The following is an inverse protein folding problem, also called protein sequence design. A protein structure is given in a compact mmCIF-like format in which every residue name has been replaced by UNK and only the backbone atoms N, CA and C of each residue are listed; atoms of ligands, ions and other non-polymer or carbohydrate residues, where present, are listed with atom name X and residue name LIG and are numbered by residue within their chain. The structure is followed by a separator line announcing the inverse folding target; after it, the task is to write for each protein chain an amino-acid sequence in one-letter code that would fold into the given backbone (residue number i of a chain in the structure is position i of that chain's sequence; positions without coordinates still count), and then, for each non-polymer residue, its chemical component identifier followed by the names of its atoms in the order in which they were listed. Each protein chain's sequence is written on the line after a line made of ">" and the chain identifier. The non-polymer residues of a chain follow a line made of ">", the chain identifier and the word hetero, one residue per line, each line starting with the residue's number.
data_IF_332439507674
#
_entry.id   IF_332439507674
#
_cell.length_a   1.000
_cell.length_b   1.000
_cell.length_c   1.000
_cell.angle_alpha   90.00
_cell.angle_beta   90.00
_cell.angle_gamma   90.00
#
_symmetry.space_group_name_H-M   'P 1'
#
loop_
_entity.id
_entity.type
_entity.pdbx_description
1 polymer ?
#
# COMPACT_ATOMS: atom_id res chain seq x y z
N UNK A 1 -0.16 7.32 15.67
CA UNK A 1 -1.24 7.35 16.31
C UNK A 1 -1.12 8.63 17.81
N UNK A 2 -1.44 9.57 18.15
CA UNK A 2 -0.72 9.95 19.42
C UNK A 2 -2.22 9.86 20.68
N UNK A 3 -1.46 9.64 21.31
CA UNK A 3 -1.98 9.43 22.66
C UNK A 3 -1.76 10.02 23.81
N UNK A 4 -2.53 11.02 24.96
CA UNK A 4 -2.10 11.78 25.75
C UNK A 4 -1.39 10.85 26.88
N UNK A 5 -0.26 11.39 27.02
CA UNK A 5 0.92 10.53 27.71
C UNK A 5 0.18 10.12 29.25
N UNK A 6 -0.73 10.62 29.81
CA UNK A 6 -1.28 9.87 31.42
C UNK A 6 -1.97 8.98 31.11
N UNK A 7 -2.55 8.57 29.67
CA UNK A 7 -3.11 6.87 29.59
C UNK A 7 -2.52 6.25 28.97
N UNK A 8 -1.03 6.56 28.19
CA UNK A 8 -0.33 5.72 27.49
C UNK A 8 0.44 5.21 28.71
N UNK A 9 0.99 5.26 29.75
CA UNK A 9 1.25 5.39 30.90
C UNK A 9 0.86 4.22 31.70
N UNK A 10 -0.74 4.60 31.74
CA UNK A 10 -1.18 3.84 32.96
C UNK A 10 -2.13 2.36 32.26
N UNK A 11 -1.88 2.95 30.71
CA UNK A 11 -2.57 2.03 30.08
C UNK A 11 -1.66 0.22 29.86
N UNK A 12 -0.21 0.13 30.05
CA UNK A 12 0.17 -0.61 30.13
C UNK A 12 0.79 -1.10 28.43
N UNK A 13 0.87 0.12 27.91
CA UNK A 13 1.42 0.53 26.27
C UNK A 13 2.80 0.09 26.18
N UNK A 14 3.22 -1.22 25.52
CA UNK A 14 4.83 -0.68 25.39
C UNK A 14 5.35 0.62 25.19
N UNK A 15 6.20 1.42 25.63
CA UNK A 15 7.33 2.91 24.74
C UNK A 15 7.28 2.73 23.47
N UNK A 16 8.15 1.85 23.46
CA UNK A 16 9.08 0.90 22.64
C UNK A 16 8.06 0.48 21.17
N UNK A 17 8.96 1.56 19.85
CA UNK A 17 7.72 1.36 19.07
C UNK A 17 7.93 -0.18 18.46
N UNK A 18 7.38 -0.99 18.27
CA UNK A 18 7.24 -2.57 17.39
C UNK A 18 6.78 -2.61 16.32
N UNK A 19 7.31 -3.63 15.17
CA UNK A 19 6.72 -3.63 13.71
C UNK A 19 5.45 -4.85 14.14
N UNK A 20 4.17 -3.97 13.64
CA UNK A 20 3.24 -5.12 13.65
C UNK A 20 2.52 -5.71 12.08
N UNK A 21 2.61 -7.09 12.04
CA UNK A 21 2.06 -8.10 10.57
C UNK A 21 0.63 -8.51 11.09
N UNK A 22 -0.51 -7.84 9.84
CA UNK A 22 -1.49 -7.97 10.08
C UNK A 22 -1.84 -9.51 9.53
N UNK A 23 -2.66 -10.26 10.70
CA UNK A 23 -2.67 -11.78 10.61
C UNK A 23 -4.27 -11.99 10.31
N UNK A 24 -5.64 -11.30 10.06
CA UNK A 24 -6.29 -11.36 9.92
C UNK A 24 -6.97 -9.94 10.31
N UNK A 25 -8.05 -10.30 9.57
CA UNK A 25 -9.37 -8.78 9.67
C UNK A 25 -10.42 -9.61 9.62
N UNK A 26 -11.08 -8.91 10.14
CA UNK A 26 -12.69 -9.55 11.00
C UNK A 26 -13.92 -8.30 10.95
N UNK A 27 -14.87 -8.35 10.15
CA UNK A 27 -15.73 -7.25 10.00
C UNK A 27 -16.90 -8.19 11.58
N UNK A 28 -16.49 -7.47 12.04
CA UNK A 28 -18.10 -7.60 13.30
C UNK A 28 -19.17 -6.87 13.30
N UNK A 29 -20.24 -6.79 13.67
CA UNK A 29 -21.03 -6.22 13.87
C UNK A 29 -21.08 -6.05 15.64
N UNK A 30 -21.07 -4.88 16.57
CA UNK A 30 -20.73 -4.64 17.56
C UNK A 30 -19.72 -5.28 17.96
N UNK A 31 -18.46 -4.38 18.48
CA UNK A 31 -17.30 -4.40 19.38
C UNK A 31 -17.55 -5.10 20.68
N UNK A 32 -17.06 -6.20 21.43
CA UNK A 32 -16.77 -5.66 22.82
C UNK A 32 -15.60 -4.81 22.99
N UNK A 33 -14.70 -5.12 22.39
CA UNK A 33 -13.48 -4.08 22.65
C UNK A 33 -12.91 -3.13 21.17
N UNK A 34 -12.57 -2.29 21.42
CA UNK A 34 -12.14 -1.24 20.07
C UNK A 34 -10.80 -0.63 20.51
N UNK A 35 -10.12 -0.81 19.85
CA UNK A 35 -8.32 0.07 20.28
C UNK A 35 -9.04 1.86 19.45
N UNK A 36 -10.12 1.57 18.57
CA UNK A 36 -10.60 2.98 18.06
C UNK A 36 -11.62 3.27 19.03
N UNK A 37 -11.82 2.91 20.16
CA UNK A 37 -13.05 3.08 21.59
C UNK A 37 -12.80 4.07 22.06
N UNK A 38 -11.29 4.90 22.21
CA UNK A 38 -11.47 5.88 23.51
C UNK A 38 -11.45 7.35 22.47
N UNK A 39 -11.32 7.04 21.17
CA UNK A 39 -11.46 8.37 20.43
C UNK A 39 -12.33 8.20 19.81
N UNK A 40 -13.58 7.67 19.50
CA UNK A 40 -14.91 7.52 18.43
C UNK A 40 -15.75 8.43 19.19
N UNK A 41 -15.90 10.04 19.99
CA UNK A 41 -17.37 10.38 20.16
C UNK A 41 -18.68 10.34 20.33
N UNK A 42 -18.83 8.96 19.18
CA UNK A 42 -19.99 8.56 18.27
C UNK A 42 -20.30 7.17 19.24
N UNK A 43 -21.42 6.83 20.07
CA UNK A 43 -22.08 5.00 19.81
C UNK A 43 -21.30 4.53 19.17
N UNK A 44 -20.88 3.71 19.23
CA UNK A 44 -20.00 2.31 18.19
C UNK A 44 -21.71 1.60 17.66
N UNK A 45 -22.39 2.45 16.78
CA UNK A 45 -23.70 1.81 16.10
C UNK A 45 -22.84 1.48 14.90
N UNK A 46 -22.50 0.82 14.34
CA UNK A 46 -21.89 0.29 12.79
C UNK A 46 -21.04 -1.05 12.87
N UNK A 47 -20.89 -1.54 11.62
CA UNK A 47 -19.28 -2.50 11.41
C UNK A 47 -18.18 -1.96 11.65
N UNK A 48 -17.38 -2.45 12.61
CA UNK A 48 -16.30 -2.23 13.30
C UNK A 48 -15.38 -3.53 12.78
N UNK A 49 -14.92 -2.91 11.86
CA UNK A 49 -13.13 -3.74 11.06
C UNK A 49 -12.20 -4.18 12.93
N UNK A 50 -12.21 -5.52 12.76
CA UNK A 50 -11.41 -6.00 13.82
C UNK A 50 -10.08 -5.92 13.05
N UNK A 51 -8.87 -5.65 13.23
CA UNK A 51 -7.51 -6.12 12.53
C UNK A 51 -6.31 -6.70 13.53
N UNK A 52 -6.77 -7.93 13.80
CA UNK A 52 -5.98 -8.53 14.35
C UNK A 52 -4.32 -8.76 13.53
N UNK A 53 -3.53 -8.15 14.65
CA UNK A 53 -1.83 -7.83 14.60
C UNK A 53 -1.22 -8.95 15.45
N UNK A 54 0.01 -9.35 14.87
CA UNK A 54 0.93 -9.56 15.88
C UNK A 54 2.32 -8.77 15.47
N UNK A 55 2.58 -8.61 16.85
CA UNK A 55 3.78 -7.80 16.87
C UNK A 55 5.07 -8.74 16.89
N UNK A 56 6.48 -8.28 16.28
CA UNK A 56 7.42 -8.88 16.45
C UNK A 56 8.45 -7.29 16.89
N UNK A 57 9.18 -7.40 17.76
CA UNK A 57 10.12 -6.74 18.36
C UNK A 57 11.21 -6.99 17.98
N UNK A 58 12.00 -6.06 17.70
CA UNK A 58 12.81 -5.72 16.86
C UNK A 58 12.83 -6.17 15.35
N UNK A 59 13.23 -5.81 14.44
CA UNK A 59 13.68 -5.87 12.78
C UNK A 59 14.89 -6.81 13.05
N UNK A 60 15.21 -7.26 11.85
CA UNK A 60 16.37 -7.83 11.45
C UNK A 60 17.82 -6.86 11.06
N UNK A 61 18.35 -6.18 11.42
CA UNK A 61 19.33 -5.85 10.99
C UNK A 61 20.07 -6.09 9.52
N UNK A 62 20.14 -5.44 8.09
CA UNK A 62 21.10 -6.47 7.41
C UNK A 62 21.72 -5.37 6.74
N UNK A 63 22.94 -5.74 5.93
CA UNK A 63 23.98 -5.16 5.03
C UNK A 63 23.67 -6.04 3.88
N UNK A 64 23.52 -4.92 2.93
CA UNK A 64 23.23 -5.55 0.97
C UNK A 64 24.64 -5.27 0.63
N UNK A 65 25.38 -5.73 -0.15
CA UNK A 65 26.65 -5.30 -0.33
C UNK A 65 27.09 -5.72 -1.85
N UNK A 66 28.21 -5.14 -2.40
CA UNK A 66 28.27 -5.18 -3.53
C UNK A 66 27.29 -4.57 -4.22
N UNK A 67 26.24 -4.13 -4.44
CA UNK A 67 25.50 -3.56 -4.82
C UNK A 67 25.83 -2.72 -6.45
N UNK A 68 25.06 -2.89 -7.66
CA UNK A 68 25.87 -1.85 -8.24
C UNK A 68 24.21 -1.59 -9.13
N UNK A 69 24.55 -0.11 -9.51
CA UNK A 69 22.64 0.39 -10.40
C UNK A 69 21.98 0.72 -9.11
N UNK A 70 21.93 1.42 -7.41
CA UNK A 70 21.51 1.41 -6.99
C UNK A 70 20.74 3.23 -7.35
N UNK A 71 19.16 2.35 -7.37
CA UNK A 71 18.39 3.55 -7.73
C UNK A 71 17.41 3.61 -6.06
N UNK A 72 16.65 5.06 -6.16
CA UNK A 72 15.27 4.83 -5.09
C UNK A 72 14.72 5.39 -6.00
N UNK A 73 12.86 4.98 -5.98
CA UNK A 73 11.56 5.04 -6.12
C UNK A 73 11.25 5.59 -5.29
N UNK A 74 10.38 6.55 -5.85
CA UNK A 74 9.58 7.45 -4.51
C UNK A 74 8.17 7.00 -4.97
N UNK A 75 7.33 6.37 -4.07
CA UNK A 75 5.88 6.05 -4.22
C UNK A 75 5.29 6.69 -3.25
N UNK A 76 4.92 7.74 -3.50
CA UNK A 76 4.17 8.65 -2.52
C UNK A 76 2.72 7.87 -2.11
N UNK A 77 2.06 8.55 -1.16
CA UNK A 77 0.52 7.67 -0.77
C UNK A 77 -0.09 8.38 -2.05
N UNK A 78 -1.18 7.42 -2.84
CA UNK A 78 -2.04 8.20 -3.69
C UNK A 78 -3.49 8.83 -3.16
N UNK A 79 -3.19 10.31 -3.58
CA UNK A 79 -3.92 11.03 -3.52
C UNK A 79 -4.85 11.47 -4.54
N UNK A 80 -5.99 10.81 -4.27
CA UNK A 80 -7.59 11.17 -5.55
C UNK A 80 -7.61 12.13 -5.24
N UNK A 81 -7.57 13.13 -4.46
CA UNK A 81 -8.30 14.36 -4.88
C UNK A 81 -7.50 14.97 -5.98
N UNK A 82 -6.23 14.69 -6.59
CA UNK A 82 -5.24 15.40 -7.37
C UNK A 82 -5.98 15.03 -8.50
N UNK A 83 -5.99 14.18 -8.60
CA UNK A 83 -7.06 13.41 -10.41
C UNK A 83 -7.93 14.57 -10.96
N UNK A 84 -7.41 14.83 -11.97
CA UNK A 84 -7.91 15.71 -12.89
C UNK A 84 -9.98 15.17 -13.13
N UNK A 85 -11.05 16.00 -12.91
CA UNK A 85 -12.13 15.82 -12.89
C UNK A 85 -12.83 16.04 -14.20
N UNK A 86 -13.19 14.99 -15.17
CA UNK A 86 -13.99 15.49 -16.29
C UNK A 86 -15.05 15.79 -16.20
N UNK A 87 -15.65 17.05 -16.95
CA UNK A 87 -17.12 17.11 -16.96
C UNK A 87 -17.83 16.42 -17.53
N UNK A 88 -18.69 15.52 -17.77
CA UNK A 88 -19.32 14.73 -18.70
C UNK A 88 -20.39 16.05 -18.82
N UNK A 89 -20.98 16.61 -18.11
CA UNK A 89 -21.89 17.62 -18.60
C UNK A 89 -21.69 18.56 -19.74
N UNK A 90 -20.61 18.73 -20.04
CA UNK A 90 -19.88 19.32 -20.86
C UNK A 90 -19.97 18.53 -22.69
N UNK A 91 -20.30 18.99 -23.39
CA UNK A 91 -20.39 18.53 -24.57
C UNK A 91 -18.95 17.78 -25.10
N UNK A 92 -18.74 16.53 -25.49
CA UNK A 92 -17.76 15.41 -25.97
C UNK A 92 -16.81 15.66 -24.93
N UNK A 93 -16.50 16.26 -23.40
CA UNK A 93 -15.46 16.02 -22.90
C UNK A 93 -15.44 14.42 -22.66
N UNK A 94 -16.16 13.77 -22.28
CA UNK A 94 -16.11 12.40 -22.27
C UNK A 94 -16.19 11.30 -23.35
N UNK A 95 -15.82 11.49 -24.58
CA UNK A 95 -16.15 10.77 -25.45
C UNK A 95 -14.70 9.67 -25.63
N UNK A 96 -13.94 9.85 -25.23
CA UNK A 96 -12.76 9.79 -25.01
C UNK A 96 -12.09 8.98 -23.75
N UNK A 97 -12.93 9.17 -23.00
CA UNK A 97 -12.75 8.28 -21.56
C UNK A 97 -12.46 6.89 -21.79
N UNK A 98 -10.63 6.38 -21.23
CA UNK A 98 -10.68 5.00 -20.85
C UNK A 98 -9.97 4.61 -19.99
N UNK A 99 -10.29 3.80 -19.35
CA UNK A 99 -9.64 3.27 -17.87
C UNK A 99 -11.03 3.00 -17.07
N UNK A 100 -10.83 3.02 -15.57
CA UNK A 100 -11.57 3.21 -14.17
C UNK A 100 -12.33 4.54 -14.05
N UNK A 101 -13.44 4.73 -13.88
CA UNK A 101 -13.48 6.41 -13.17
C UNK A 101 -14.50 6.40 -12.12
N UNK A 102 -14.69 6.68 -11.37
CA UNK A 102 -15.42 6.99 -9.89
C UNK A 102 -15.86 8.25 -10.97
N UNK A 103 -17.05 8.50 -10.61
CA UNK A 103 -18.38 9.50 -11.39
C UNK A 103 -19.03 10.03 -10.16
N UNK A 104 -19.84 11.00 -10.06
CA UNK A 104 -20.56 11.77 -9.04
C UNK A 104 -21.27 12.72 -9.94
N UNK A 105 -22.62 12.29 -10.55
CA UNK A 105 -23.70 13.31 -11.58
C UNK A 105 -22.98 14.02 -12.59
N UNK A 106 -22.14 12.88 -13.31
CA UNK A 106 -21.26 13.11 -14.27
C UNK A 106 -20.02 13.81 -14.36
N UNK A 107 -19.83 14.29 -12.88
CA UNK A 107 -17.70 14.48 -12.85
C UNK A 107 -17.78 13.23 -12.50
N UNK A 108 -16.86 12.94 -13.61
CA UNK A 108 -15.66 11.60 -13.55
C UNK A 108 -14.16 11.73 -13.41
N UNK A 109 -13.79 10.70 -12.31
CA UNK A 109 -12.32 11.27 -11.76
C UNK A 109 -11.27 9.72 -12.31
N UNK A 110 -10.49 9.65 -13.06
CA UNK A 110 -9.64 8.70 -13.69
C UNK A 110 -8.75 7.99 -12.54
N UNK A 111 -9.70 6.72 -12.22
CA UNK A 111 -8.60 6.26 -10.86
C UNK A 111 -7.74 5.17 -11.60
N UNK A 112 -7.68 5.05 -12.60
CA UNK A 112 -6.44 3.56 -12.98
C UNK A 112 -5.60 5.35 -13.36
N UNK A 113 -5.28 6.51 -13.17
CA UNK A 113 -4.32 6.78 -13.39
C UNK A 113 -3.35 6.82 -11.95
N UNK A 114 -3.72 6.75 -10.75
CA UNK A 114 -3.20 6.44 -9.70
C UNK A 114 -3.64 4.81 -8.95
N UNK A 115 -4.40 4.02 -9.23
CA UNK A 115 -4.27 2.75 -9.12
C UNK A 115 -4.87 1.54 -10.21
N UNK A 116 -4.20 0.64 -9.32
CA UNK A 116 -4.34 -0.99 -10.46
C UNK A 116 -5.69 -1.17 -9.84
N UNK A 117 -6.69 -1.21 -10.04
CA UNK A 117 -8.08 -1.81 -9.42
C UNK A 117 -8.55 -3.07 -10.89
N UNK A 118 -8.65 -4.00 -9.02
CA UNK A 118 -9.17 -5.61 -9.53
C UNK A 118 -10.76 -5.28 -9.57
N UNK A 119 -11.54 -5.50 -10.43
CA UNK A 119 -13.41 -5.60 -10.88
C UNK A 119 -13.79 -6.07 -12.11
N UNK A 120 -14.95 -6.54 -11.64
CA UNK A 120 -16.11 -7.00 -12.72
C UNK A 120 -16.88 -6.01 -13.30
N UNK A 121 -16.72 -5.50 -14.54
CA UNK A 121 -17.64 -4.75 -15.10
C UNK A 121 -18.91 -5.63 -16.10
N UNK A 122 -20.14 -5.90 -14.91
CA UNK A 122 -21.28 -6.64 -14.87
C UNK A 122 -22.69 -6.04 -14.99
N UNK A 123 -22.14 -4.21 -14.72
CA UNK A 123 -23.62 -3.55 -14.75
C UNK A 123 -24.26 -3.12 -16.18
N UNK A 124 -24.49 -1.89 -16.15
CA UNK A 124 -25.29 -1.13 -17.62
C UNK A 124 -23.98 -0.53 -17.84
N UNK A 125 -24.61 -0.59 -19.33
CA UNK A 125 -23.64 0.35 -20.15
C UNK A 125 -24.22 1.68 -20.39
N UNK A 126 -23.47 2.60 -20.17
CA UNK A 126 -23.46 4.13 -20.47
C UNK A 126 -23.01 4.45 -21.33
N UNK A 127 -23.67 5.14 -21.99
CA UNK A 127 -22.73 6.33 -23.33
C UNK A 127 -22.33 7.52 -22.87
N UNK A 128 -21.27 8.14 -22.26
CA UNK A 128 -20.78 9.01 -21.11
C UNK A 128 -20.76 10.56 -21.77
N UNK A 129 -20.97 10.27 -23.23
CA UNK A 129 -21.32 11.38 -24.04
C UNK A 129 -22.66 11.77 -24.43
N UNK A 130 -23.79 10.94 -24.08
CA UNK A 130 -24.87 10.97 -24.74
C UNK A 130 -26.35 10.99 -22.84
N UNK A 131 -25.11 10.02 -21.88
CA UNK A 131 -26.59 9.78 -20.79
C UNK A 131 -25.17 10.07 -19.80
N UNK A 132 -24.78 11.37 -20.02
CA UNK A 132 -24.20 11.82 -18.59
C UNK A 132 -24.46 11.74 -16.96
N UNK A 133 -25.75 12.06 -16.93
CA UNK A 133 -26.74 11.67 -15.69
C UNK A 133 -26.76 10.53 -15.32
N UNK A 134 -26.29 9.56 -15.96
CA UNK A 134 -26.22 8.03 -15.38
C UNK A 134 -25.20 7.78 -14.92
N UNK A 135 -24.08 8.78 -15.48
CA UNK A 135 -22.85 8.56 -14.39
C UNK A 135 -22.79 8.60 -13.40
N UNK A 136 -22.64 7.82 -12.26
CA UNK A 136 -22.93 7.99 -11.16
C UNK A 136 -22.51 6.50 -9.92
N UNK A 137 -21.21 6.71 -9.53
CA UNK A 137 -20.45 5.25 -9.03
C UNK A 137 -18.80 4.86 -10.12
N UNK A 138 -18.92 4.03 -9.91
CA UNK A 138 -17.51 3.27 -10.62
C UNK A 138 -17.84 2.57 -12.28
N UNK A 139 -17.09 3.36 -12.68
CA UNK A 139 -17.22 2.87 -14.13
C UNK A 139 -15.99 1.93 -14.98
N UNK A 140 -16.03 0.88 -15.96
CA UNK A 140 -15.14 1.09 -16.47
C UNK A 140 -15.26 1.47 -18.11
N UNK A 141 -14.87 2.45 -18.63
CA UNK A 141 -14.53 2.81 -19.51
C UNK A 141 -13.96 2.95 -21.16
N UNK A 142 -14.25 2.47 -22.19
CA UNK A 142 -13.70 2.82 -23.29
C UNK A 142 -14.47 3.01 -24.47
N UNK A 143 -13.70 4.46 -24.44
CA UNK A 143 -14.19 5.27 -25.77
C UNK A 143 -15.56 5.44 -25.62
N UNK A 144 -15.92 6.68 -24.88
CA UNK A 144 -17.59 7.21 -24.32
C UNK A 144 -18.21 5.99 -23.75
N UNK A 145 -17.91 3.96 -23.96
CA UNK A 145 -19.17 3.07 -23.12
C UNK A 145 -18.21 2.67 -22.01
N UNK A 146 -19.11 3.19 -21.20
CA UNK A 146 -18.73 3.19 -19.76
C UNK A 146 -20.10 1.82 -18.89
N UNK A 147 -19.52 0.76 -19.05
CA UNK A 147 -19.72 -0.12 -18.09
C UNK A 147 -19.57 -0.34 -16.74
N UNK A 148 -20.93 -0.08 -15.59
CA UNK A 148 -20.75 0.21 -14.52
C UNK A 148 -20.48 -1.34 -13.74
N UNK A 149 -19.67 -0.80 -12.57
CA UNK A 149 -19.21 -1.57 -11.94
C UNK A 149 -19.82 -1.76 -10.69
N UNK A 150 -21.00 -2.83 -10.55
CA UNK A 150 -21.88 -3.19 -9.50
C UNK A 150 -21.48 -3.73 -8.22
N UNK A 151 -20.45 -4.80 -8.28
CA UNK A 151 -20.47 -5.95 -7.13
C UNK A 151 -19.23 -4.87 -6.51
N UNK A 152 -18.90 -4.32 -5.70
CA UNK A 152 -18.43 -3.59 -4.53
C UNK A 152 -17.54 -4.52 -3.33
N UNK A 153 -18.08 -5.75 -3.75
CA UNK A 153 -17.30 -6.63 -2.89
C UNK A 153 -16.59 -7.41 -3.66
N UNK A 154 -16.04 -7.35 -4.87
CA UNK A 154 -14.65 -7.38 -5.06
C UNK A 154 -13.97 -7.03 -6.16
N UNK A 155 -14.74 -5.22 -5.77
CA UNK A 155 -14.16 -3.91 -6.12
C UNK A 155 -12.75 -3.55 -5.26
N UNK A 156 -11.54 -3.70 -5.32
CA UNK A 156 -10.41 -3.05 -4.39
C UNK A 156 -9.62 -2.51 -5.63
N UNK A 157 -9.13 -1.24 -5.52
CA UNK A 157 -8.14 -0.79 -6.10
C UNK A 157 -7.02 -0.60 -5.18
N UNK A 158 -5.67 -1.06 -5.65
CA UNK A 158 -4.07 -1.24 -4.81
C UNK A 158 -3.56 0.38 -5.66
N UNK A 159 -2.92 0.24 -5.24
CA UNK A 159 -2.08 1.61 -5.41
C UNK A 159 -0.91 1.45 -6.09
N UNK A 160 -0.45 1.80 -7.10
CA UNK A 160 0.41 1.37 -8.37
C UNK A 160 1.59 2.47 -8.50
N UNK A 161 2.46 1.59 -8.31
CA UNK A 161 3.70 2.68 -8.73
C UNK A 161 4.90 2.39 -10.24
N UNK A 162 4.36 2.59 -11.24
CA UNK A 162 4.70 2.60 -12.61
C UNK A 162 5.91 2.66 -12.98
N UNK A 163 6.91 2.66 -11.75
CA UNK A 163 8.20 3.77 -12.26
C UNK A 163 9.03 2.68 -11.56
N UNK A 164 9.32 1.05 -11.29
CA UNK A 164 10.09 0.57 -10.46
C UNK A 164 10.24 -0.49 -11.68
N UNK A 165 11.94 -0.25 -12.44
CA UNK A 165 12.35 -1.36 -12.99
C UNK A 165 12.36 -2.62 -12.41
N UNK A 166 12.21 -3.90 -13.05
CA UNK A 166 12.24 -5.26 -12.78
C UNK A 166 13.41 -5.51 -13.45
N UNK A 167 13.94 -5.02 -14.67
CA UNK A 167 15.05 -5.58 -15.75
C UNK A 167 16.35 -5.74 -14.59
N UNK A 168 17.07 -6.43 -14.52
CA UNK A 168 18.40 -6.12 -14.30
C UNK A 168 18.34 -6.06 -12.77
N UNK A 169 17.73 -5.96 -11.72
CA UNK A 169 17.27 -5.60 -10.55
C UNK A 169 17.02 -7.15 -9.40
N UNK A 170 17.78 -7.55 -8.91
CA UNK A 170 17.59 -8.71 -8.13
C UNK A 170 17.39 -8.46 -6.45
N UNK A 171 17.20 -6.94 -6.27
CA UNK A 171 17.01 -6.68 -4.16
C UNK A 171 15.75 -5.60 -4.59
N UNK A 172 14.87 -5.64 -3.93
CA UNK A 172 14.16 -4.32 -3.66
C UNK A 172 13.32 -4.35 -2.02
N UNK A 173 14.17 -3.23 -1.32
CA UNK A 173 13.96 -2.74 0.07
C UNK A 173 13.04 -1.74 -0.01
N UNK A 174 11.78 -2.05 0.84
CA UNK A 174 10.41 -1.04 1.08
C UNK A 174 10.97 -0.12 2.10
N UNK A 175 11.49 1.22 1.71
CA UNK A 175 11.37 1.96 3.53
C UNK A 175 10.10 3.20 3.18
N UNK A 176 9.71 3.30 4.18
CA UNK A 176 8.22 3.98 3.92
C UNK A 176 7.78 4.51 2.51
N UNK A 177 7.67 5.40 1.58
CA UNK A 177 7.13 5.38 0.22
C UNK A 177 8.34 5.70 -0.40
N UNK A 178 9.40 4.81 -0.58
CA UNK A 178 10.55 4.86 -1.45
C UNK A 178 10.82 3.29 -1.51
N UNK A 179 11.24 2.50 -3.01
CA UNK A 179 11.87 1.30 -2.77
C UNK A 179 13.06 1.66 -3.60
N UNK A 180 14.22 0.91 -2.74
CA UNK A 180 15.65 0.75 -3.57
C UNK A 180 15.48 -0.34 -4.24
N UNK A 181 16.11 0.06 -5.42
CA UNK A 181 16.38 -0.90 -6.22
C UNK A 181 17.49 -1.16 -6.94
N UNK A 182 18.23 -2.22 -7.01
CA UNK A 182 19.51 -2.53 -7.94
C UNK A 182 20.01 -4.06 -7.64
N UNK A 183 21.50 -4.08 -8.37
CA UNK A 183 21.98 -5.42 -8.58
C UNK A 183 22.92 -5.65 -7.84
N UNK A 184 22.77 -6.25 -6.56
CA UNK A 184 23.61 -7.02 -5.45
C UNK A 184 24.16 -8.50 -5.23
N UNK A 185 25.62 -8.29 -4.90
CA UNK A 185 26.17 -9.65 -4.61
C UNK A 185 25.27 -10.50 -3.20
N UNK A 186 25.13 -10.12 -2.07
CA UNK A 186 25.10 -10.68 -0.90
C UNK A 186 24.10 -9.77 0.03
N UNK A 187 23.43 -10.31 0.67
CA UNK A 187 22.20 -9.86 2.01
C UNK A 187 23.07 -10.77 3.52
N UNK A 188 23.55 -9.79 4.46
CA UNK A 188 23.89 -10.85 5.71
C UNK A 188 23.56 -9.70 6.80
N UNK A 189 22.42 -10.42 8.08
CA UNK A 189 22.00 -10.21 8.61
C UNK A 189 22.94 -10.02 10.31
N UNK A 190 22.60 -9.18 11.20
CA UNK A 190 23.74 -8.52 12.31
C UNK A 190 22.96 -9.20 13.41
N UNK A 191 21.58 -9.80 13.33
CA UNK A 191 20.89 -9.51 14.75
C UNK A 191 20.09 -10.92 14.03
N UNK A 192 18.98 -11.59 15.26
CA UNK A 192 18.30 -12.82 15.12
C UNK A 192 16.98 -12.19 15.95
N UNK A 193 15.66 -12.25 15.14
CA UNK A 193 14.37 -12.08 15.88
C UNK A 193 14.31 -13.08 16.81
N UNK A 194 13.62 -13.09 17.35
CA UNK A 194 13.15 -13.79 18.60
C UNK A 194 11.68 -13.50 18.89
N UNK A 195 10.95 -13.11 17.89
CA UNK A 195 9.46 -12.76 18.08
C UNK A 195 9.03 -11.90 18.77
N UNK A 196 8.58 -11.85 20.04
CA UNK A 196 7.89 -10.92 20.47
C UNK A 196 9.17 -10.46 21.63
N UNK A 197 10.56 -11.03 21.82
CA UNK A 197 11.19 -10.84 22.46
C UNK A 197 12.41 -10.45 21.71
N UNK A 198 13.11 -9.26 22.82
CA UNK A 198 14.31 -9.02 22.24
C UNK A 198 14.98 -9.45 21.54
N UNK A 199 15.60 -9.11 20.10
CA UNK A 199 16.54 -10.25 19.35
C UNK A 199 17.24 -9.94 19.91
N UNK A 200 18.85 -10.80 19.22
CA UNK A 200 20.16 -10.71 19.84
C UNK A 200 21.54 -10.90 18.74
N UNK A 201 22.34 -10.44 19.21
CA UNK A 201 23.04 -10.18 17.69
C UNK A 201 23.90 -11.42 17.96
N UNK A 202 23.75 -11.25 16.08
CA UNK A 202 24.95 -12.51 16.38
C UNK A 202 26.06 -12.87 15.15
N UNK A 203 27.20 -13.08 15.17
CA UNK A 203 27.80 -13.36 13.83
C UNK A 203 27.29 -12.97 12.60
N UNK A 204 27.46 -11.89 11.62
CA UNK A 204 27.35 -11.71 10.82
C UNK A 204 26.74 -12.61 9.83
N UNK A 205 25.40 -13.44 9.08
CA UNK A 205 25.06 -14.36 8.59
C UNK A 205 24.53 -13.69 7.16
N UNK A 206 25.77 -14.35 6.18
CA UNK A 206 24.96 -14.36 5.14
C UNK A 206 23.45 -14.88 4.67
N UNK A 207 22.20 -14.56 4.84
CA UNK A 207 21.02 -14.75 4.69
C UNK A 207 20.56 -15.13 2.85
N UNK A 208 21.14 -14.33 2.07
CA UNK A 208 20.81 -14.49 0.84
C UNK A 208 22.33 -13.91 -0.50
N UNK A 209 22.31 -14.47 -1.35
CA UNK A 209 23.27 -14.51 -2.42
C UNK A 209 22.80 -14.41 -3.76
N UNK A 210 23.71 -13.88 -4.76
CA UNK A 210 23.12 -13.69 -5.60
C UNK A 210 23.97 -14.99 -6.44
N UNK A 211 23.53 -16.23 -7.10
CA UNK A 211 23.50 -17.36 -7.53
C UNK A 211 23.57 -17.17 -8.91
N UNK A 212 22.79 -16.31 -9.43
CA UNK A 212 22.24 -16.22 -10.77
C UNK A 212 20.94 -17.08 -10.97
N UNK A 213 20.60 -18.03 -10.15
CA UNK A 213 18.97 -18.42 -10.27
C UNK A 213 17.90 -17.46 -10.72
N UNK A 214 17.98 -16.28 -10.58
CA UNK A 214 17.08 -15.24 -11.09
C UNK A 214 16.06 -15.23 -9.72
N UNK A 215 16.75 -15.48 -8.26
CA UNK A 215 16.31 -15.33 -7.27
C UNK A 215 16.16 -13.76 -6.28
N UNK A 216 15.53 -13.64 -6.01
CA UNK A 216 15.07 -11.77 -5.70
C UNK A 216 14.70 -11.75 -4.50
N UNK A 217 15.86 -10.83 -3.43
CA UNK A 217 15.67 -10.52 -2.50
C UNK A 217 14.61 -9.54 -1.86
N UNK A 218 13.98 -9.76 -1.21
CA UNK A 218 12.16 -8.39 -1.05
C UNK A 218 12.41 -7.91 0.31
N UNK A 219 12.59 -6.45 0.88
CA UNK A 219 12.85 -6.28 1.93
C UNK A 219 11.68 -5.28 2.59
N UNK A 220 11.27 -5.00 3.39
CA UNK A 220 10.25 -4.29 3.75
C UNK A 220 10.78 -3.57 5.78
N UNK A 221 11.62 -2.41 5.21
CA UNK A 221 13.04 -2.14 5.85
C UNK A 221 12.08 -0.64 6.88
N UNK A 222 12.24 -0.67 8.16
CA UNK A 222 12.05 0.59 9.09
C UNK A 222 12.77 1.60 8.79
N UNK A 223 14.31 1.27 8.66
CA UNK A 223 15.62 2.56 8.48
C UNK A 223 15.94 2.24 7.22
N UNK A 224 16.73 2.84 6.31
CA UNK A 224 17.53 2.54 5.31
C UNK A 224 18.45 3.90 5.31
N UNK A 225 19.81 3.16 5.76
CA UNK A 225 21.08 4.32 5.23
C UNK A 225 21.68 3.57 3.80
N UNK A 226 21.85 4.69 2.99
CA UNK A 226 23.37 4.32 1.82
C UNK A 226 24.51 4.70 1.89
N UNK A 227 24.98 4.06 1.82
CA UNK A 227 26.52 4.37 2.07
C UNK A 227 27.24 4.66 0.51
N UNK A 228 28.74 5.32 0.41
CA UNK A 228 29.51 5.77 -0.43
C UNK A 228 29.78 4.62 -1.54
N UNK A 229 30.05 3.66 -0.45
CA UNK A 229 30.89 2.15 -1.00
C UNK A 229 29.49 1.06 -1.78
N UNK A 230 28.02 1.65 -2.46
CA UNK A 230 27.10 1.37 -2.94
C UNK A 230 26.81 0.19 -1.76
N UNK A 231 26.46 0.44 -0.45
CA UNK A 231 25.89 -0.75 0.37
C UNK A 231 25.06 0.12 0.77
N UNK A 232 23.63 -0.90 0.96
CA UNK A 232 22.40 -0.56 2.10
C UNK A 232 22.17 -1.02 3.02
N UNK A 233 22.10 -0.55 4.39
CA UNK A 233 21.82 -0.91 5.40
C UNK A 233 20.89 -0.69 6.32
#
# INVERSE_FOLDING_TARGET
>A
VYMPSHKAFNSGIEPRPVMCQAVNTSLVNNCDWASCGEWCLTKTSGFCPQIHVTTRQNGTNVSVENCTRLTSVACPPANPGVLHKYNCNEDKVCGALTGVFNCSLGHCANMSELFLCHYKADGIIVDSDKDNLKLNGFFECYKSRCTKIKNMRNFYCERYCPRISTTANNIYIQYENNVYTGQCGQVTAHNRAQGNEPGSSVQPTTVWSDKGSGEVFLASCHTVTRHRDNRLS
#
